data_IF_511437579968
#
_entry.id   IF_511437579968
#
_cell.length_a   1.000
_cell.length_b   1.000
_cell.length_c   1.000
_cell.angle_alpha   90.00
_cell.angle_beta   90.00
_cell.angle_gamma   90.00
#
_symmetry.space_group_name_H-M   'P 1'
#
loop_
_entity.id
_entity.type
_entity.pdbx_description
1 polymer ?
#
# COMPACT_ATOMS: atom_id res chain seq x y z
N UNK A 1 21.30 3.38 -28.96
CA UNK A 1 21.37 1.26 -28.68
C UNK A 1 22.32 1.39 -27.31
N UNK A 2 21.38 0.90 -26.23
CA UNK A 2 22.13 0.77 -25.20
C UNK A 2 21.62 -0.62 -24.76
N UNK A 3 22.93 -1.33 -24.98
CA UNK A 3 23.08 -2.92 -24.30
C UNK A 3 22.63 -3.22 -23.31
N UNK A 4 21.25 -3.93 -23.15
CA UNK A 4 20.60 -4.35 -21.34
C UNK A 4 21.47 -5.84 -21.87
N UNK A 5 23.11 -5.40 -20.50
CA UNK A 5 23.55 -6.39 -19.80
C UNK A 5 22.67 -7.26 -19.31
N UNK A 6 22.05 -8.66 -20.50
CA UNK A 6 21.93 -10.03 -19.55
C UNK A 6 23.13 -10.48 -18.53
N UNK A 7 22.73 -9.96 -17.04
CA UNK A 7 23.52 -10.64 -15.76
C UNK A 7 23.33 -12.33 -16.31
N UNK A 8 23.56 -13.45 -16.10
CA UNK A 8 23.23 -14.65 -16.10
C UNK A 8 22.29 -15.37 -15.40
N UNK A 9 21.45 -15.60 -15.52
CA UNK A 9 20.44 -16.64 -14.63
C UNK A 9 21.60 -16.97 -13.95
N UNK A 10 21.34 -17.01 -12.65
CA UNK A 10 21.25 -18.21 -11.19
C UNK A 10 20.26 -19.07 -11.94
N UNK A 11 20.63 -20.65 -12.36
CA UNK A 11 20.21 -21.65 -12.44
C UNK A 11 19.85 -22.37 -11.20
N UNK A 12 18.61 -22.44 -10.86
CA UNK A 12 18.49 -22.87 -10.16
C UNK A 12 19.27 -24.68 -10.11
N UNK A 13 20.12 -24.87 -9.56
CA UNK A 13 20.31 -26.88 -9.31
C UNK A 13 19.58 -26.93 -8.80
N UNK A 14 17.89 -27.13 -9.00
CA UNK A 14 17.09 -28.11 -8.21
C UNK A 14 17.22 -29.58 -9.30
N UNK A 15 17.94 -30.46 -8.49
CA UNK A 15 18.26 -32.01 -9.19
C UNK A 15 16.92 -32.21 -10.06
N UNK A 16 17.64 -32.83 -11.60
CA UNK A 16 16.79 -33.46 -12.27
C UNK A 16 15.17 -33.88 -12.00
N UNK A 17 14.03 -33.09 -12.44
CA UNK A 17 13.08 -33.92 -12.83
C UNK A 17 12.46 -32.70 -14.22
N UNK A 18 11.68 -33.58 -14.77
CA UNK A 18 10.68 -33.45 -16.13
C UNK A 18 9.96 -31.73 -15.89
N UNK A 19 10.51 -31.24 -17.30
CA UNK A 19 10.18 -30.04 -17.48
C UNK A 19 8.36 -30.63 -17.96
N UNK A 20 7.90 -30.01 -17.28
CA UNK A 20 6.51 -29.81 -17.16
C UNK A 20 6.06 -28.81 -17.71
N UNK A 21 4.51 -29.61 -18.53
CA UNK A 21 4.14 -28.02 -19.33
C UNK A 21 4.09 -26.83 -18.88
N UNK A 22 4.23 -25.93 -19.89
CA UNK A 22 4.03 -24.17 -19.50
C UNK A 22 3.10 -24.26 -18.75
N UNK A 23 2.71 -23.29 -17.88
CA UNK A 23 1.62 -23.34 -16.87
C UNK A 23 0.68 -21.95 -17.24
N UNK A 24 -0.59 -21.99 -17.56
CA UNK A 24 -1.11 -20.65 -17.30
C UNK A 24 -1.21 -19.85 -15.75
N UNK A 25 -0.82 -19.12 -15.42
CA UNK A 25 -1.22 -17.88 -14.13
C UNK A 25 -2.35 -17.55 -14.56
N UNK A 26 -3.27 -17.12 -12.83
CA UNK A 26 -4.53 -16.19 -12.68
C UNK A 26 -4.14 -15.40 -11.39
N UNK A 27 -4.06 -13.91 -11.85
CA UNK A 27 -3.20 -13.30 -11.39
C UNK A 27 -4.34 -12.70 -10.54
N UNK A 28 -4.73 -12.34 -8.99
CA UNK A 28 -5.82 -11.34 -8.99
C UNK A 28 -5.25 -10.08 -8.35
N UNK A 29 -5.83 -8.89 -8.94
CA UNK A 29 -5.47 -7.79 -8.57
C UNK A 29 -6.43 -6.75 -7.52
N UNK A 30 -5.76 -6.72 -6.33
CA UNK A 30 -6.13 -5.69 -5.33
C UNK A 30 -5.62 -4.46 -5.13
N UNK A 31 -6.61 -3.45 -5.22
CA UNK A 31 -5.79 -2.17 -5.13
C UNK A 31 -4.74 -1.37 -5.66
N UNK A 32 -4.99 -1.97 -6.94
CA UNK A 32 -4.24 -1.29 -8.55
C UNK A 32 -2.88 -2.33 -8.40
N UNK A 33 -2.80 -2.51 -7.45
CA UNK A 33 -1.46 -3.48 -7.47
C UNK A 33 -0.42 -3.67 -9.03
N UNK A 34 -0.84 -4.16 -9.78
CA UNK A 34 -0.66 -4.43 -11.13
C UNK A 34 -0.12 -3.41 -11.64
N UNK A 35 -0.59 -2.14 -11.76
CA UNK A 35 0.12 -0.44 -11.82
C UNK A 35 1.82 -0.75 -11.25
N UNK A 36 1.70 -1.29 -10.51
CA UNK A 36 3.25 -1.28 -9.55
C UNK A 36 4.20 -2.62 -10.40
N UNK A 37 3.47 -2.97 -10.76
CA UNK A 37 3.97 -4.87 -10.61
C UNK A 37 4.26 -5.35 -12.58
N UNK A 38 3.04 -4.88 -13.06
CA UNK A 38 2.63 -5.89 -13.89
C UNK A 38 3.52 -5.69 -15.23
N UNK A 39 4.35 -4.66 -15.76
CA UNK A 39 6.02 -4.70 -16.27
C UNK A 39 6.89 -5.65 -15.81
N UNK A 40 7.01 -5.90 -15.06
CA UNK A 40 8.24 -6.87 -14.56
C UNK A 40 6.90 -8.04 -14.33
N UNK A 41 5.83 -8.75 -14.42
CA UNK A 41 5.51 -9.63 -14.18
C UNK A 41 5.10 -10.20 -16.09
N UNK A 42 5.36 -9.35 -16.64
CA UNK A 42 5.34 -9.39 -18.59
C UNK A 42 6.41 -9.81 -18.53
N UNK A 43 7.55 -9.36 -18.28
CA UNK A 43 9.08 -9.23 -18.32
C UNK A 43 9.53 -11.03 -18.00
N UNK A 44 8.76 -11.69 -16.77
CA UNK A 44 8.69 -12.89 -16.03
C UNK A 44 8.62 -13.74 -16.93
N UNK A 45 7.18 -13.46 -17.61
CA UNK A 45 6.74 -14.73 -18.69
C UNK A 45 7.52 -14.49 -19.69
N UNK A 46 8.26 -13.32 -20.16
CA UNK A 46 8.99 -13.56 -21.74
C UNK A 46 10.64 -14.48 -21.25
N UNK A 47 10.79 -13.88 -20.16
CA UNK A 47 12.17 -14.79 -19.26
C UNK A 47 11.67 -16.12 -19.49
N UNK A 48 10.70 -16.68 -18.96
CA UNK A 48 10.48 -17.79 -18.50
C UNK A 48 9.55 -18.96 -19.42
N UNK A 49 9.18 -18.65 -20.63
CA UNK A 49 8.49 -19.51 -21.78
C UNK A 49 8.22 -20.90 -21.23
N UNK A 50 9.24 -21.48 -20.84
CA UNK A 50 9.08 -22.95 -20.17
C UNK A 50 8.40 -23.31 -18.93
N UNK A 51 7.75 -21.97 -18.09
CA UNK A 51 7.34 -21.94 -16.95
C UNK A 51 6.11 -21.40 -16.92
N UNK A 52 5.85 -20.46 -17.81
CA UNK A 52 4.57 -19.59 -18.14
C UNK A 52 3.91 -19.71 -19.62
N UNK A 53 2.90 -20.15 -20.01
CA UNK A 53 2.48 -20.06 -20.81
C UNK A 53 1.83 -18.88 -21.48
N UNK A 54 1.14 -18.60 -20.49
CA UNK A 54 -0.30 -17.16 -20.31
C UNK A 54 -0.61 -17.01 -18.86
N UNK A 55 -0.57 -15.80 -19.09
CA UNK A 55 -0.79 -14.86 -17.66
C UNK A 55 -2.39 -14.29 -17.60
N UNK A 56 -3.10 -14.39 -16.94
CA UNK A 56 -4.51 -13.78 -17.09
C UNK A 56 -4.59 -12.51 -15.93
N UNK A 57 -5.42 -11.88 -16.10
CA UNK A 57 -5.34 -10.45 -14.90
C UNK A 57 -6.96 -10.37 -14.32
N UNK A 58 -7.31 -10.48 -13.20
CA UNK A 58 -8.88 -10.57 -12.53
C UNK A 58 -8.14 -8.96 -11.97
N UNK A 59 -9.02 -8.10 -11.89
CA UNK A 59 -9.24 -6.78 -10.87
C UNK A 59 -10.14 -7.48 -9.88
N UNK A 60 -10.43 -7.27 -8.51
CA UNK A 60 -11.51 -7.20 -7.29
C UNK A 60 -10.81 -6.09 -6.12
N UNK A 61 -12.10 -5.73 -5.83
CA UNK A 61 -12.06 -5.43 -4.27
C UNK A 61 -11.45 -6.19 -3.60
N UNK A 62 -11.53 -5.72 -2.24
CA UNK A 62 -10.69 -6.34 -0.91
C UNK A 62 -11.62 -7.28 -0.37
N UNK A 63 -12.91 -7.09 -0.66
CA UNK A 63 -13.91 -7.87 0.55
C UNK A 63 -14.29 -8.75 -0.44
N UNK A 64 -14.38 -8.60 -2.16
CA UNK A 64 -14.11 -9.73 -2.85
C UNK A 64 -13.26 -10.79 -3.04
N UNK A 65 -11.87 -10.77 -2.20
CA UNK A 65 -10.87 -11.40 -2.79
C UNK A 65 -11.17 -12.94 -2.16
N UNK A 66 -11.48 -12.83 -0.88
CA UNK A 66 -11.70 -14.08 -0.09
C UNK A 66 -12.73 -14.89 0.08
N UNK A 67 -13.89 -14.19 -0.33
CA UNK A 67 -14.62 -15.35 -0.56
C UNK A 67 -14.79 -16.05 -2.54
N UNK A 68 -14.29 -15.12 -3.24
CA UNK A 68 -14.00 -15.77 -4.35
C UNK A 68 -13.10 -17.05 -4.37
N UNK A 69 -11.97 -16.81 -3.38
CA UNK A 69 -10.52 -17.99 -3.31
C UNK A 69 -11.35 -19.27 -2.19
N UNK A 70 -12.24 -18.77 -1.15
CA UNK A 70 -13.52 -19.82 -0.87
C UNK A 70 -13.97 -20.68 -2.02
N UNK A 71 -14.99 -19.63 -2.60
CA UNK A 71 -15.68 -20.68 -3.39
C UNK A 71 -14.66 -21.11 -4.86
N UNK A 72 -13.86 -20.69 -4.82
CA UNK A 72 -13.23 -22.14 -6.10
C UNK A 72 -12.50 -23.07 -4.92
N UNK A 73 -12.01 -22.96 -3.60
CA UNK A 73 -11.58 -24.00 -2.85
C UNK A 73 -12.84 -25.12 -2.39
N UNK A 74 -13.80 -24.70 -2.79
CA UNK A 74 -14.86 -25.26 -2.21
C UNK A 74 -15.43 -26.11 -3.21
N UNK A 75 -15.48 -25.66 -4.28
CA UNK A 75 -15.41 -26.35 -5.80
C UNK A 75 -14.70 -27.28 -6.37
N UNK A 76 -13.65 -27.66 -5.48
CA UNK A 76 -12.29 -27.95 -6.29
C UNK A 76 -11.41 -27.74 -7.47
N UNK A 77 -12.11 -26.41 -7.78
CA UNK A 77 -11.11 -26.10 -8.97
C UNK A 77 -11.25 -24.63 -8.81
N UNK A 78 -9.77 -24.46 -8.56
CA UNK A 78 -9.26 -23.11 -7.91
C UNK A 78 -8.22 -22.55 -8.99
N UNK A 79 -8.82 -21.85 -9.94
CA UNK A 79 -8.09 -21.38 -10.78
C UNK A 79 -7.12 -19.96 -10.56
N UNK A 80 -7.60 -19.66 -9.39
CA UNK A 80 -6.35 -18.51 -8.96
C UNK A 80 -5.31 -19.00 -8.69
N UNK A 81 -3.99 -18.41 -9.24
CA UNK A 81 -2.70 -18.62 -8.99
C UNK A 81 -1.86 -17.96 -8.10
N UNK A 82 -2.48 -16.58 -8.25
CA UNK A 82 -1.86 -15.60 -6.78
C UNK A 82 -2.84 -14.47 -6.83
N UNK A 83 -2.55 -13.94 -5.61
CA UNK A 83 -3.06 -12.51 -5.07
C UNK A 83 -1.89 -11.59 -5.14
N UNK A 84 -2.40 -10.14 -5.69
CA UNK A 84 -1.68 -8.93 -4.96
C UNK A 84 -2.78 -8.29 -4.16
N UNK A 85 -2.02 -8.06 -2.99
CA UNK A 85 -3.22 -7.37 -2.17
C UNK A 85 -2.43 -6.51 -0.97
N UNK A 86 -3.35 -5.58 -0.29
CA UNK A 86 -2.71 -4.88 0.91
C UNK A 86 -3.29 -6.00 1.79
N UNK A 87 -3.27 -5.11 3.25
CA UNK A 87 -3.41 -5.53 4.57
C UNK A 87 -4.59 -6.29 5.37
N UNK A 88 -5.76 -5.96 3.86
CA UNK A 88 -7.05 -6.50 4.21
C UNK A 88 -7.07 -7.93 4.14
N UNK A 89 -6.44 -7.89 2.65
CA UNK A 89 -6.29 -9.24 1.73
C UNK A 89 -6.04 -10.39 2.50
N UNK A 90 -4.69 -9.94 3.06
CA UNK A 90 -4.08 -10.81 3.25
C UNK A 90 -4.01 -11.31 4.79
N UNK A 91 -4.88 -10.32 5.74
CA UNK A 91 -5.51 -10.84 7.12
C UNK A 91 -6.69 -11.38 7.49
N UNK A 92 -7.60 -11.26 6.23
CA UNK A 92 -9.38 -12.02 6.12
C UNK A 92 -8.29 -13.33 5.72
N UNK A 93 -7.49 -13.53 4.87
CA UNK A 93 -7.38 -14.99 3.75
C UNK A 93 -6.05 -15.41 5.32
N UNK A 94 -5.58 -15.14 5.61
CA UNK A 94 -5.03 -16.01 6.60
C UNK A 94 -5.83 -16.26 7.89
N UNK A 95 -6.62 -15.65 8.29
CA UNK A 95 -7.62 -16.01 9.65
C UNK A 95 -8.68 -16.81 9.09
N UNK A 96 -9.16 -17.10 7.55
CA UNK A 96 -9.65 -17.65 7.26
C UNK A 96 -8.96 -18.87 6.71
N UNK A 97 -7.48 -19.19 6.83
CA UNK A 97 -6.75 -20.42 6.42
C UNK A 97 -7.13 -20.57 5.09
N UNK A 98 -6.90 -19.53 3.91
CA UNK A 98 -7.17 -20.04 2.48
C UNK A 98 -5.71 -19.48 1.88
N UNK A 99 -4.71 -18.84 2.28
CA UNK A 99 -3.29 -18.70 2.08
C UNK A 99 -2.54 -19.63 2.47
N UNK A 100 -1.22 -20.23 1.31
CA UNK A 100 -0.37 -21.13 1.91
C UNK A 100 0.58 -20.16 2.72
N UNK A 101 1.12 -20.98 3.72
CA UNK A 101 2.01 -19.67 4.68
C UNK A 101 3.35 -19.96 3.62
N UNK A 102 3.89 -19.19 3.37
CA UNK A 102 4.81 -19.22 2.04
C UNK A 102 5.88 -18.97 2.55
N UNK A 103 6.62 -18.78 4.25
CA UNK A 103 7.66 -18.76 5.32
C UNK A 103 7.20 -19.52 6.03
N UNK A 104 7.37 -21.03 6.42
CA UNK A 104 9.07 -21.45 6.71
C UNK A 104 8.81 -22.06 4.99
N UNK A 105 7.83 -22.68 4.44
CA UNK A 105 7.56 -23.93 2.84
C UNK A 105 9.07 -23.51 2.30
N UNK A 106 9.04 -22.18 2.03
CA UNK A 106 9.96 -21.74 0.84
C UNK A 106 11.11 -20.92 1.40
N UNK A 107 11.53 -20.93 2.54
CA UNK A 107 12.59 -20.25 3.41
C UNK A 107 13.77 -20.22 2.47
N UNK A 108 13.84 -21.09 1.35
CA UNK A 108 15.75 -21.19 0.46
C UNK A 108 14.92 -19.80 -0.28
N UNK A 109 13.95 -19.85 -0.84
CA UNK A 109 13.87 -19.13 -2.15
C UNK A 109 13.59 -17.67 -1.40
N UNK A 110 12.70 -17.54 -0.01
CA UNK A 110 12.46 -15.94 0.28
C UNK A 110 14.05 -15.94 1.43
N UNK A 111 14.36 -16.31 1.96
CA UNK A 111 14.92 -15.89 2.98
C UNK A 111 15.66 -14.53 3.09
N UNK A 112 16.74 -14.46 2.17
CA UNK A 112 17.51 -13.69 1.68
C UNK A 112 16.45 -11.84 1.17
N UNK A 113 15.81 -12.36 0.57
CA UNK A 113 14.65 -11.47 0.54
C UNK A 113 13.92 -10.59 1.70
N UNK A 114 13.89 -11.55 2.58
CA UNK A 114 13.01 -10.80 4.01
C UNK A 114 14.61 -10.45 4.84
N UNK A 115 15.53 -10.77 4.81
CA UNK A 115 16.16 -10.24 5.05
C UNK A 115 16.89 -8.66 4.50
N UNK A 116 16.53 -8.51 3.22
CA UNK A 116 16.95 -7.52 2.73
C UNK A 116 15.79 -6.36 2.49
N UNK A 117 14.59 -6.38 3.68
CA UNK A 117 13.58 -5.98 3.58
C UNK A 117 13.57 -4.47 4.09
N UNK A 118 13.20 -3.37 4.50
CA UNK A 118 13.22 -1.94 4.75
C UNK A 118 12.57 -2.19 6.01
N UNK A 119 12.97 -1.47 7.19
CA UNK A 119 12.51 -1.51 8.63
C UNK A 119 10.63 -1.78 8.52
N UNK A 120 10.35 -0.98 7.83
CA UNK A 120 8.45 -0.78 7.39
C UNK A 120 7.99 -2.34 6.53
N UNK A 121 8.91 -2.60 6.02
CA UNK A 121 8.48 -3.49 4.88
C UNK A 121 8.37 -4.72 5.99
N UNK A 122 9.66 -5.03 6.73
CA UNK A 122 9.63 -5.77 7.70
C UNK A 122 8.67 -6.23 8.82
N UNK A 123 8.34 -5.16 9.20
CA UNK A 123 7.39 -4.68 10.46
C UNK A 123 5.79 -5.71 9.90
N UNK A 124 5.95 -5.01 8.56
CA UNK A 124 4.45 -5.43 7.65
C UNK A 124 4.65 -7.45 7.86
N UNK A 125 5.33 -7.52 7.31
CA UNK A 125 5.91 -8.50 7.02
C UNK A 125 5.76 -9.74 8.24
N UNK A 126 6.22 -9.26 9.06
CA UNK A 126 6.43 -10.34 10.52
C UNK A 126 4.81 -10.32 11.44
N UNK A 127 4.04 -9.04 10.91
CA UNK A 127 2.32 -9.31 11.05
C UNK A 127 1.66 -10.41 10.62
N UNK A 128 2.40 -10.85 9.62
CA UNK A 128 1.36 -12.19 8.93
C UNK A 128 2.08 -13.27 8.83
N UNK A 129 3.15 -13.52 9.85
CA UNK A 129 3.69 -15.06 10.05
C UNK A 129 4.01 -15.50 8.62
N UNK A 130 4.35 -14.82 7.92
CA UNK A 130 4.92 -15.72 6.62
C UNK A 130 4.13 -15.93 5.44
N UNK A 131 2.74 -15.50 5.77
CA UNK A 131 1.64 -15.96 4.76
C UNK A 131 1.44 -15.11 3.85
N UNK A 132 2.66 -14.50 3.39
CA UNK A 132 2.72 -13.60 2.16
C UNK A 132 3.97 -13.26 2.07
N UNK A 133 4.36 -13.00 1.07
CA UNK A 133 6.15 -11.80 0.88
C UNK A 133 5.46 -9.99 0.11
N UNK A 134 5.87 -9.63 1.79
CA UNK A 134 5.93 -7.94 1.21
C UNK A 134 6.98 -7.89 -0.51
N UNK A 135 6.05 -6.96 -1.14
CA UNK A 135 6.84 -6.65 -2.75
C UNK A 135 6.95 -5.69 -3.05
N UNK A 136 5.85 -4.65 -1.96
CA UNK A 136 5.79 -2.68 -1.87
C UNK A 136 5.66 -2.66 -1.12
N UNK A 137 6.44 -1.24 -0.35
CA UNK A 137 6.14 -0.60 0.65
C UNK A 137 6.07 1.40 0.46
N UNK A 138 5.23 1.69 1.21
CA UNK A 138 5.33 3.06 1.29
C UNK A 138 5.18 3.16 3.06
N UNK A 139 6.12 4.56 3.18
CA UNK A 139 5.80 4.81 4.81
C UNK A 139 4.51 4.90 4.94
N UNK A 140 3.29 5.98 4.42
CA UNK A 140 2.06 6.10 3.78
C UNK A 140 1.94 7.00 4.67
N UNK A 141 1.19 7.31 5.89
CA UNK A 141 0.86 8.37 6.73
C UNK A 141 1.00 8.35 8.32
N UNK A 142 0.10 9.76 8.64
CA UNK A 142 -1.11 10.84 7.85
C UNK A 142 0.20 11.87 7.69
N UNK A 143 0.16 12.24 6.25
CA UNK A 143 0.68 13.86 6.01
C UNK A 143 -0.62 14.84 5.44
N UNK A 144 -0.31 15.89 5.23
CA UNK A 144 -1.51 16.47 4.75
C UNK A 144 -0.90 17.21 3.74
N UNK A 145 -1.79 16.95 2.39
CA UNK A 145 -1.08 18.04 1.13
C UNK A 145 -2.30 19.52 1.22
N UNK A 146 -1.67 20.70 0.55
CA UNK A 146 -2.44 21.54 1.06
C UNK A 146 -2.37 22.91 -0.20
N UNK A 147 -3.28 23.73 -0.51
CA UNK A 147 -2.70 24.78 -1.20
C UNK A 147 -2.23 26.18 -0.34
N UNK A 148 -0.60 26.04 -0.37
CA UNK A 148 -0.10 27.39 0.25
C UNK A 148 -0.73 28.97 -0.30
N UNK A 149 -1.47 29.27 -1.02
CA UNK A 149 -1.98 30.11 -0.99
C UNK A 149 -3.21 30.89 -0.39
N UNK A 150 -3.79 29.44 -0.22
CA UNK A 150 -4.71 29.66 0.95
C UNK A 150 -4.32 29.26 2.30
N UNK A 151 -3.17 28.77 2.79
CA UNK A 151 -2.66 28.03 3.67
C UNK A 151 -1.61 28.92 4.03
N UNK A 152 -1.19 29.92 3.87
CA UNK A 152 0.24 30.63 4.01
C UNK A 152 1.03 30.04 5.42
N UNK A 153 0.64 29.43 6.18
CA UNK A 153 0.82 28.76 7.78
C UNK A 153 0.25 27.82 7.86
N UNK A 154 0.47 26.51 7.79
CA UNK A 154 -0.06 25.12 7.86
C UNK A 154 0.09 24.98 9.28
N UNK A 155 -0.77 24.47 9.98
CA UNK A 155 -0.89 23.52 11.25
C UNK A 155 0.06 22.82 12.07
N UNK A 156 1.17 22.92 13.20
CA UNK A 156 1.75 21.73 13.20
C UNK A 156 1.22 20.90 14.20
N UNK A 157 0.30 21.16 15.16
CA UNK A 157 -0.03 20.49 16.24
C UNK A 157 -1.55 19.66 15.52
N UNK A 158 -2.24 18.88 16.29
CA UNK A 158 -3.26 18.64 15.93
C UNK A 158 -4.37 19.39 16.34
N UNK A 159 -3.84 20.05 17.82
CA UNK A 159 -4.83 21.10 18.07
C UNK A 159 -5.22 22.47 17.31
N UNK A 160 -3.95 22.83 16.60
CA UNK A 160 -3.79 23.91 15.78
C UNK A 160 -4.65 23.33 14.77
N UNK A 161 -4.50 22.21 13.67
CA UNK A 161 -5.67 21.74 12.71
C UNK A 161 -6.98 21.58 13.21
N UNK A 162 -7.17 21.33 14.58
CA UNK A 162 -8.75 21.78 14.46
C UNK A 162 -9.13 23.40 14.90
N UNK A 163 -8.28 23.78 15.66
CA UNK A 163 -8.47 25.19 15.27
C UNK A 163 -8.86 25.49 14.10
N UNK A 164 -8.04 25.56 13.68
CA UNK A 164 -7.76 25.50 12.01
C UNK A 164 -8.82 25.35 10.95
N UNK A 165 -9.88 23.72 10.89
CA UNK A 165 -10.61 23.70 11.10
C UNK A 165 -12.12 24.30 11.71
N UNK A 166 -11.94 24.69 12.48
CA UNK A 166 -12.96 25.49 12.86
C UNK A 166 -13.31 27.01 12.53
N UNK A 167 -11.90 27.43 12.45
CA UNK A 167 -11.77 29.11 11.59
C UNK A 167 -12.30 28.86 10.09
N UNK A 168 -11.96 28.10 9.58
CA UNK A 168 -12.26 27.79 8.05
C UNK A 168 -13.05 26.18 7.83
N UNK A 169 -14.21 26.76 8.07
CA UNK A 169 -15.77 25.04 7.81
C UNK A 169 -15.48 24.74 6.16
N UNK A 170 -15.72 23.20 6.07
CA UNK A 170 -15.23 23.08 4.88
C UNK A 170 -14.14 22.90 4.06
N UNK A 171 -13.25 23.45 4.66
CA UNK A 171 -11.69 23.42 4.09
C UNK A 171 -11.09 22.70 4.11
N UNK A 172 -11.36 21.80 5.42
CA UNK A 172 -10.30 20.23 5.61
C UNK A 172 -11.15 19.44 5.14
N UNK A 173 -10.27 18.56 4.59
CA UNK A 173 -11.69 17.18 4.08
C UNK A 173 -10.39 15.90 4.02
N UNK A 174 -10.77 14.27 4.98
CA UNK A 174 -10.47 13.15 4.17
C UNK A 174 -11.35 12.42 3.67
N UNK A 175 -11.34 11.45 3.14
CA UNK A 175 -12.16 10.19 2.12
C UNK A 175 -12.33 9.40 3.65
N UNK A 176 -13.62 8.65 3.35
CA UNK A 176 -13.54 7.52 4.49
C UNK A 176 -12.17 6.42 4.73
N UNK A 177 -12.64 6.26 6.23
CA UNK A 177 -10.97 5.69 6.15
C UNK A 177 -10.95 3.97 5.58
N UNK A 178 -12.09 3.24 5.88
CA UNK A 178 -12.43 1.93 4.75
C UNK A 178 -11.77 2.14 3.32
N UNK A 179 -12.30 3.09 2.91
CA UNK A 179 -12.61 3.09 1.36
C UNK A 179 -11.26 3.93 0.39
N UNK A 180 -10.12 4.21 2.15
CA UNK A 180 -9.37 5.56 1.40
C UNK A 180 -7.95 5.29 2.29
N UNK A 181 -6.64 4.85 1.56
CA UNK A 181 -5.32 4.58 2.38
C UNK A 181 -5.26 6.06 2.84
N UNK A 182 -5.09 7.20 2.24
CA UNK A 182 -4.89 8.76 3.49
C UNK A 182 -6.15 8.78 4.60
N UNK A 183 -7.02 8.67 4.81
CA UNK A 183 -8.26 8.30 5.35
C UNK A 183 -7.81 7.54 5.96
N UNK A 184 -7.77 5.97 5.39
CA UNK A 184 -6.86 5.10 6.90
C UNK A 184 -5.60 5.46 7.85
N UNK A 185 -4.57 6.07 7.04
CA UNK A 185 -3.64 6.22 7.42
C UNK A 185 -3.85 7.80 8.82
N UNK A 186 -4.82 8.77 8.49
CA UNK A 186 -5.22 9.60 9.11
C UNK A 186 -6.07 9.12 10.47
N UNK A 187 -6.39 8.03 10.50
CA UNK A 187 -7.29 7.03 11.50
C UNK A 187 -6.38 6.80 12.29
N UNK A 188 -5.72 5.77 11.46
CA UNK A 188 -4.92 5.07 12.86
C UNK A 188 -3.54 5.78 13.40
N UNK A 189 -2.87 7.20 12.91
CA UNK A 189 -1.69 7.91 12.99
C UNK A 189 -2.46 8.89 14.18
N UNK A 190 -3.71 9.43 14.40
CA UNK A 190 -4.13 10.09 15.53
C UNK A 190 -3.75 10.00 16.46
N UNK A 191 -3.74 8.50 16.88
CA UNK A 191 -4.03 7.93 18.66
C UNK A 191 -2.34 8.07 19.09
N UNK A 192 -1.05 8.22 17.85
CA UNK A 192 0.26 8.30 18.11
C UNK A 192 0.24 9.65 18.52
N UNK A 193 -0.29 10.65 17.53
CA UNK A 193 -0.11 12.21 17.86
C UNK A 193 -0.71 12.61 18.76
N UNK A 194 -2.21 11.90 19.17
CA UNK A 194 -2.48 12.97 20.50
C UNK A 194 -2.47 11.50 21.84
N UNK A 195 -1.60 10.77 21.46
CA UNK A 195 -0.78 10.00 22.80
C UNK A 195 -1.99 9.25 23.53
N UNK A 196 -2.73 8.48 22.83
CA UNK A 196 -4.06 7.63 23.33
C UNK A 196 -2.88 6.41 24.24
N UNK A 197 -3.53 5.40 25.09
CA UNK A 197 -2.08 4.51 26.04
C UNK A 197 -1.68 3.84 24.91
N UNK A 198 -2.80 2.91 24.07
CA UNK A 198 -2.77 1.80 23.11
C UNK A 198 -2.99 2.21 21.93
N UNK A 199 -2.39 2.44 20.87
CA UNK A 199 -3.01 3.07 19.23
C UNK A 199 -2.98 1.60 18.57
N UNK A 200 -2.14 0.27 18.82
CA UNK A 200 -3.06 -0.65 18.43
C UNK A 200 -4.35 -1.37 18.75
N UNK A 201 -4.68 -0.80 19.38
CA UNK A 201 -6.52 -0.71 20.19
C UNK A 201 -7.60 -0.12 20.41
N UNK A 202 -8.48 0.32 18.90
CA UNK A 202 -9.10 1.62 18.53
C UNK A 202 -10.10 1.76 20.27
N UNK A 203 -10.64 0.41 21.12
CA UNK A 203 -11.26 0.73 22.41
C UNK A 203 -10.82 1.26 23.15
N UNK A 204 -8.94 1.81 23.58
CA UNK A 204 -8.69 3.28 24.22
C UNK A 204 -8.28 4.08 23.57
N UNK A 205 -9.06 4.81 22.55
CA UNK A 205 -8.46 5.90 21.68
C UNK A 205 -9.81 6.82 22.04
N UNK A 206 -9.48 7.50 23.32
CA UNK A 206 -10.41 7.86 24.18
C UNK A 206 -10.38 9.59 23.34
N UNK A 207 -8.83 10.09 23.46
CA UNK A 207 -8.38 11.45 22.84
C UNK A 207 -8.96 11.04 21.18
N UNK A 208 -8.29 10.47 20.26
CA UNK A 208 -8.60 10.36 18.74
C UNK A 208 -10.60 10.37 18.82
N UNK A 209 -11.03 9.55 19.01
CA UNK A 209 -12.46 9.75 19.55
C UNK A 209 -13.24 11.03 19.38
N UNK A 210 -12.82 11.44 20.56
CA UNK A 210 -13.10 12.84 21.15
C UNK A 210 -12.36 13.99 20.23
N UNK A 211 -11.54 13.93 19.53
CA UNK A 211 -10.44 14.72 18.93
C UNK A 211 -11.96 15.14 17.24
N UNK A 212 -11.74 13.40 16.48
CA UNK A 212 -12.46 13.37 15.65
C UNK A 212 -14.21 13.54 15.74
N UNK A 213 -14.74 13.71 16.89
CA UNK A 213 -16.00 14.18 17.07
C UNK A 213 -16.20 15.69 16.86
N UNK A 214 -15.19 16.24 17.58
CA UNK A 214 -15.01 17.59 17.17
C UNK A 214 -14.66 17.97 15.97
N UNK A 215 -13.72 17.50 15.21
CA UNK A 215 -13.68 17.56 14.06
C UNK A 215 -14.74 18.14 12.90
N UNK A 216 -15.13 16.91 13.05
CA UNK A 216 -16.64 16.40 12.46
C UNK A 216 -17.54 17.66 12.57
N UNK A 217 -17.65 18.10 13.29
CA UNK A 217 -18.73 19.81 13.38
C UNK A 217 -17.98 20.57 11.85
N UNK A 218 -16.97 20.70 11.45
CA UNK A 218 -16.56 21.42 10.64
C UNK A 218 -15.88 21.13 9.35
N UNK A 219 -16.32 19.36 9.13
CA UNK A 219 -16.52 18.97 7.77
C UNK A 219 -17.85 18.63 7.34
N UNK A 220 -18.32 18.76 6.24
CA UNK A 220 -19.41 18.69 5.26
C UNK A 220 -19.66 17.37 4.92
N UNK A 221 -18.96 16.51 4.21
CA UNK A 221 -19.53 15.43 4.29
C UNK A 221 -18.03 14.15 3.92
N UNK A 222 -17.63 12.64 3.94
CA UNK A 222 -16.95 12.07 4.28
C UNK A 222 -16.92 11.45 2.46
N UNK A 223 -15.60 11.72 1.77
CA UNK A 223 -15.79 11.09 0.24
C UNK A 223 -15.45 9.81 -0.08
N UNK A 224 -16.06 8.54 -0.89
CA UNK A 224 -15.93 7.28 -0.82
C UNK A 224 -14.64 7.08 -1.33
N UNK A 225 -13.64 8.27 -1.65
CA UNK A 225 -12.45 7.65 -2.29
C UNK A 225 -11.59 8.67 -1.94
N UNK A 226 -10.30 8.32 -1.93
CA UNK A 226 -9.39 9.41 -2.07
C UNK A 226 -9.01 10.36 -3.30
N UNK A 227 -9.51 9.76 -4.45
CA UNK A 227 -9.61 10.69 -5.58
C UNK A 227 -10.40 11.88 -5.57
N UNK A 228 -11.23 11.83 -4.91
CA UNK A 228 -12.37 12.81 -4.91
C UNK A 228 -11.82 13.92 -4.23
N UNK A 229 -10.97 13.15 -3.10
CA UNK A 229 -10.58 14.79 -2.16
C UNK A 229 -9.43 15.39 -3.00
N UNK A 230 -8.73 15.10 -3.37
CA UNK A 230 -7.70 15.42 -4.69
C UNK A 230 -8.44 16.52 -5.80
N UNK A 231 -9.64 16.16 -6.12
CA UNK A 231 -10.49 16.29 -7.08
C UNK A 231 -10.60 17.60 -6.64
N UNK A 232 -11.17 17.77 -5.48
CA UNK A 232 -11.82 19.07 -4.44
C UNK A 232 -10.50 19.76 -4.38
N UNK A 233 -9.55 19.26 -3.87
CA UNK A 233 -8.10 20.47 -3.78
C UNK A 233 -8.18 21.26 -4.73
N UNK A 234 -7.82 20.20 -6.14
CA UNK A 234 -7.95 20.81 -7.29
C UNK A 234 -8.63 22.14 -7.61
N UNK A 235 -9.77 21.62 -7.18
CA UNK A 235 -10.91 22.94 -7.95
C UNK A 235 -11.28 23.92 -6.41
N UNK A 236 -10.19 24.04 -5.67
CA UNK A 236 -10.18 25.24 -4.55
C UNK A 236 -11.03 24.95 -4.01
N UNK A 237 -11.84 24.37 -3.50
CA UNK A 237 -13.17 23.98 -2.41
C UNK A 237 -12.39 23.36 -1.52
N UNK A 238 -11.68 22.80 -1.41
CA UNK A 238 -10.67 22.48 0.02
C UNK A 238 -9.52 22.85 -0.46
N UNK A 239 -8.52 23.32 0.93
CA UNK A 239 -7.24 24.03 1.42
C UNK A 239 -6.75 23.27 1.95
N UNK A 240 -7.01 22.13 2.99
CA UNK A 240 -5.99 21.32 3.24
C UNK A 240 -6.71 19.71 3.34
N UNK A 241 -5.80 18.77 2.73
CA UNK A 241 -6.52 17.18 2.93
C UNK A 241 -5.47 16.33 3.71
N UNK A 242 -6.05 15.30 4.41
CA UNK A 242 -5.43 14.06 4.67
C UNK A 242 -4.47 13.21 3.28
N UNK A 243 -3.74 13.20 3.69
CA UNK A 243 -3.03 12.54 2.51
C UNK A 243 -1.82 11.11 3.19
N UNK A 244 -1.24 10.96 2.18
CA UNK A 244 -0.19 10.34 2.43
C UNK A 244 1.24 10.12 0.94
N UNK A 245 2.06 10.04 1.38
CA UNK A 245 3.44 10.15 0.79
C UNK A 245 3.32 10.17 -0.67
N UNK A 246 3.18 8.60 -1.06
CA UNK A 246 2.74 8.31 -2.76
C UNK A 246 1.32 8.88 -3.39
N UNK A 247 0.66 9.29 -2.57
CA UNK A 247 -0.99 10.23 -3.08
C UNK A 247 -0.42 11.60 -3.42
N UNK A 248 0.25 12.05 -2.30
CA UNK A 248 0.85 13.35 -2.60
C UNK A 248 1.31 13.82 -4.05
N UNK A 249 2.32 12.79 -3.68
CA UNK A 249 3.64 12.72 -5.08
C UNK A 249 2.74 12.57 -6.26
N UNK A 250 2.48 11.20 -6.59
CA UNK A 250 1.51 11.12 -7.60
C UNK A 250 0.44 11.76 -8.31
N UNK A 251 -0.34 12.34 -7.40
CA UNK A 251 -1.11 13.71 -7.91
C UNK A 251 -0.36 14.84 -8.62
N UNK A 252 0.88 14.95 -7.80
CA UNK A 252 1.39 16.13 -8.40
C UNK A 252 2.06 15.51 -9.88
N UNK A 253 2.76 14.33 -9.88
CA UNK A 253 3.29 13.84 -11.40
C UNK A 253 2.08 13.86 -12.42
N UNK A 254 1.12 13.69 -11.68
CA UNK A 254 -0.37 13.29 -12.96
C UNK A 254 -0.71 14.81 -13.60
N UNK A 255 -0.25 16.04 -12.69
CA UNK A 255 -1.11 17.31 -12.77
C UNK A 255 -2.61 17.22 -12.74
N UNK A 256 -3.03 16.41 -11.46
CA UNK A 256 -4.24 16.38 -11.19
C UNK A 256 -4.20 17.68 -9.99
N UNK A 257 -3.07 17.66 -9.35
CA UNK A 257 -2.88 18.97 -8.12
C UNK A 257 -1.92 20.13 -8.95
N UNK A 258 -1.71 21.02 -8.75
CA UNK A 258 -0.30 21.82 -8.92
C UNK A 258 0.75 21.52 -8.22
N UNK A 259 1.91 21.65 -8.77
CA UNK A 259 3.17 21.28 -8.78
C UNK A 259 3.39 22.47 -7.31
N UNK A 260 3.20 23.26 -7.45
CA UNK A 260 3.32 24.39 -6.30
C UNK A 260 2.27 23.74 -5.17
N UNK A 261 1.64 23.55 -4.92
CA UNK A 261 1.34 22.71 -3.74
C UNK A 261 1.69 22.30 -2.76
N UNK A 262 1.85 22.01 -1.47
CA UNK A 262 2.83 21.85 -0.61
C UNK A 262 2.25 20.57 0.60
N UNK A 263 3.12 20.25 1.34
CA UNK A 263 2.44 19.26 2.38
C UNK A 263 3.47 19.56 3.74
N UNK A 264 2.38 19.02 4.59
CA UNK A 264 3.22 19.20 6.12
C UNK A 264 3.11 17.95 7.18
N UNK A 265 3.33 17.78 7.96
CA UNK A 265 3.40 16.87 8.86
C UNK A 265 3.20 17.51 10.58
N UNK A 266 1.90 16.94 11.28
CA UNK A 266 2.13 17.23 12.69
C UNK A 266 3.13 17.02 12.99
N UNK A 267 3.08 17.53 14.98
CA UNK A 267 4.31 17.12 15.66
C UNK A 267 3.95 15.46 15.76
N UNK A 268 4.29 14.86 16.71
CA UNK A 268 4.30 13.39 17.33
C UNK A 268 3.97 12.55 15.93
N UNK A 269 3.99 12.81 14.97
CA UNK A 269 3.91 12.15 13.63
C UNK A 269 4.18 10.62 13.74
N UNK A 270 4.01 9.28 13.88
CA UNK A 270 4.09 8.17 13.22
C UNK A 270 3.47 7.61 11.80
N UNK A 271 4.63 7.43 10.75
CA UNK A 271 4.11 6.54 10.12
C UNK A 271 3.18 5.56 10.47
N UNK A 272 2.36 5.45 9.42
CA UNK A 272 1.22 4.13 9.53
C UNK A 272 1.75 3.61 8.05
N UNK A 273 2.76 2.79 8.11
CA UNK A 273 3.16 2.00 6.73
C UNK A 273 1.51 1.60 5.65
N UNK A 274 2.13 1.46 4.31
CA UNK A 274 1.63 0.78 3.57
C UNK A 274 2.11 -0.40 3.02
N UNK A 275 1.56 -1.47 2.48
CA UNK A 275 2.42 -2.41 2.50
C UNK A 275 1.59 -3.19 1.34
N UNK A 276 2.33 -4.00 0.51
CA UNK A 276 1.65 -4.52 -0.49
C UNK A 276 2.07 -5.82 -0.22
N UNK A 277 1.10 -7.04 -0.64
CA UNK A 277 1.76 -8.22 -0.45
C UNK A 277 1.09 -9.63 -1.40
N UNK A 278 2.32 -10.27 -2.10
CA UNK A 278 1.96 -11.47 -3.06
C UNK A 278 1.55 -12.83 -2.03
N UNK A 279 0.06 -13.12 -2.51
CA UNK A 279 -0.21 -14.32 -1.53
C UNK A 279 -0.62 -15.36 -2.67
N UNK A 280 -0.50 -16.73 -1.92
CA UNK A 280 -0.59 -17.77 -2.77
C UNK A 280 -2.21 -18.56 -1.91
N UNK A 281 -2.84 -18.83 -2.81
CA UNK A 281 -4.46 -20.06 -2.55
C UNK A 281 -3.52 -20.74 -2.04
N UNK A 282 -4.48 -21.78 -0.85
CA UNK A 282 -4.20 -23.60 -0.80
C UNK A 282 -4.79 -24.49 -1.81
N UNK A 283 -4.38 -25.03 -2.06
CA UNK A 283 -4.99 -26.42 -2.67
C UNK A 283 -4.54 -26.14 -4.64
N UNK A 284 -3.44 -25.35 -4.36
CA UNK A 284 -3.12 -25.54 -6.07
C UNK A 284 -2.67 -26.75 -6.61
N UNK A 285 -2.36 -27.01 -7.62
CA UNK A 285 -1.78 -27.81 -8.16
C UNK A 285 -0.38 -27.68 -8.13
N UNK A 286 0.77 -28.81 -8.07
CA UNK A 286 2.64 -28.62 -7.45
C UNK A 286 3.09 -27.51 -8.70
N UNK A 287 2.63 -27.67 -9.91
CA UNK A 287 3.30 -26.65 -11.15
C UNK A 287 2.67 -25.45 -11.27
N UNK A 288 1.69 -25.18 -10.85
CA UNK A 288 0.96 -23.86 -10.96
C UNK A 288 1.90 -22.96 -9.57
N UNK A 289 1.75 -23.55 -8.10
CA UNK A 289 2.63 -23.67 -7.43
C UNK A 289 3.45 -23.00 -7.52
N UNK A 290 4.47 -23.68 -7.87
CA UNK A 290 5.84 -24.12 -8.56
C UNK A 290 6.11 -22.34 -8.99
N UNK A 291 5.24 -22.18 -10.20
CA UNK A 291 5.34 -20.94 -10.83
C UNK A 291 4.93 -20.25 -9.99
N UNK A 292 4.05 -19.40 -9.47
CA UNK A 292 3.86 -18.66 -8.26
C UNK A 292 5.47 -18.19 -8.16
N UNK A 293 5.59 -19.20 -7.10
CA UNK A 293 7.07 -18.91 -5.86
C UNK A 293 8.04 -18.15 -6.91
N UNK A 294 7.92 -18.89 -8.34
CA UNK A 294 9.33 -18.77 -8.99
C UNK A 294 9.23 -16.62 -9.59
N UNK A 295 7.48 -16.52 -9.77
CA UNK A 295 7.16 -15.00 -10.32
C UNK A 295 7.22 -14.22 -8.89
N UNK A 296 6.68 -14.42 -7.72
CA UNK A 296 7.10 -14.09 -6.64
C UNK A 296 8.91 -13.92 -6.22
N UNK A 297 9.78 -14.83 -6.55
CA UNK A 297 11.48 -14.45 -6.40
C UNK A 297 11.60 -13.74 -7.24
N UNK A 298 11.09 -13.95 -8.69
CA UNK A 298 11.32 -12.50 -9.45
C UNK A 298 10.86 -11.38 -9.55
N UNK A 299 9.98 -11.30 -8.57
CA UNK A 299 9.38 -9.57 -8.57
C UNK A 299 10.52 -9.15 -6.86
N UNK A 300 11.40 -9.92 -6.29
CA UNK A 300 11.81 -9.67 -5.05
C UNK A 300 13.17 -8.95 -5.65
N UNK A 301 13.46 -9.51 -6.58
CA UNK A 301 14.80 -9.10 -7.39
C UNK A 301 15.25 -7.42 -7.61
N UNK A 302 16.67 -7.06 -7.34
CA UNK A 302 16.39 -5.63 -7.23
C UNK A 302 16.02 -5.10 -8.40
N UNK A 303 15.95 -5.27 -9.72
CA UNK A 303 15.78 -4.87 -10.74
C UNK A 303 14.42 -4.96 -11.17
N UNK A 304 13.51 -5.72 -10.81
CA UNK A 304 12.04 -6.31 -10.79
C UNK A 304 11.13 -5.14 -9.57
N UNK A 305 11.96 -4.90 -8.48
CA UNK A 305 11.66 -4.03 -6.91
C UNK A 305 11.84 -2.34 -7.50
N UNK A 306 13.09 -2.26 -8.65
CA UNK A 306 13.16 -0.90 -8.97
C UNK A 306 11.97 -0.30 -10.05
N UNK A 307 11.10 -1.43 -10.59
CA UNK A 307 9.95 -1.12 -11.50
C UNK A 307 9.02 -0.63 -10.92
N UNK A 308 9.02 -0.60 -8.71
CA UNK A 308 7.64 -0.11 -8.29
C UNK A 308 7.40 1.14 -7.97
N UNK A 309 8.59 1.59 -8.15
CA UNK A 309 9.11 3.56 -8.60
C UNK A 309 7.87 3.85 -9.24
N UNK A 310 7.23 3.29 -10.23
CA UNK A 310 6.37 3.51 -10.89
C UNK A 310 6.72 4.86 -10.89
N UNK A 311 4.97 5.86 -11.50
CA UNK A 311 4.87 7.44 -11.12
C UNK A 311 4.78 7.93 -9.65
N UNK A 312 4.90 7.33 -8.66
CA UNK A 312 5.21 7.70 -7.08
C UNK A 312 3.94 7.31 -6.73
N UNK A 313 3.14 6.11 -6.80
CA UNK A 313 2.31 5.75 -6.36
C UNK A 313 2.44 5.61 -4.92
N UNK A 314 3.01 4.23 -4.92
CA UNK A 314 3.50 3.90 -3.52
C UNK A 314 4.83 4.23 -3.14
N UNK A 315 5.53 5.14 -3.33
CA UNK A 315 6.89 6.55 -3.05
C UNK A 315 7.27 5.77 -1.69
N UNK A 316 8.54 5.13 -1.53
CA UNK A 316 9.26 5.02 -2.59
C UNK A 316 8.83 3.57 -3.40
N UNK A 317 8.29 2.15 -3.32
CA UNK A 317 8.17 1.68 -3.86
C UNK A 317 8.71 0.03 -3.53
N UNK A 318 9.92 0.03 -3.39
CA UNK A 318 10.58 -0.74 -3.47
C UNK A 318 10.22 -1.50 -1.92
N UNK A 319 9.85 -2.68 -1.54
CA UNK A 319 10.43 -3.60 0.06
C UNK A 319 11.55 -4.00 0.39
N UNK A 320 12.52 -3.77 -0.43
CA UNK A 320 14.10 -3.88 0.09
C UNK A 320 14.98 -3.18 0.38
N UNK A 321 16.44 -3.23 0.56
CA UNK A 321 17.00 -2.48 0.65
C UNK A 321 18.15 -2.05 -0.49
N UNK A 322 18.39 -1.29 -0.94
CA UNK A 322 19.62 -1.57 -1.80
C UNK A 322 19.07 -1.47 -3.43
N UNK A 323 17.93 -0.49 -3.47
CA UNK A 323 16.97 -0.27 -4.45
C UNK A 323 17.23 1.13 -4.80
N UNK A 324 17.87 1.51 -4.86
CA UNK A 324 18.11 3.35 -5.37
C UNK A 324 16.83 3.91 -6.63
N UNK A 325 16.23 5.22 -6.00
CA UNK A 325 15.43 5.43 -7.68
C UNK A 325 16.51 5.31 -8.74
N UNK A 326 18.08 5.46 -8.75
CA UNK A 326 18.74 5.43 -10.20
C UNK A 326 18.65 4.01 -11.12
N UNK A 327 17.71 2.76 -10.31
CA UNK A 327 17.51 1.65 -10.66
C UNK A 327 16.63 2.02 -11.43
N UNK A 328 15.65 2.55 -11.18
CA UNK A 328 14.06 2.76 -11.98
C UNK A 328 14.06 3.10 -12.97
N UNK A 329 13.25 2.36 -14.24
CA UNK A 329 12.58 2.75 -15.23
C UNK A 329 13.21 4.25 -15.91
N UNK A 330 13.84 5.19 -16.49
CA UNK A 330 14.50 6.19 -16.60
C UNK A 330 12.95 7.41 -16.89
N UNK A 331 11.48 6.62 -17.39
CA UNK A 331 10.39 6.93 -17.18
C UNK A 331 10.17 7.78 -15.65
N UNK A 332 9.85 6.61 -14.73
CA UNK A 332 10.07 6.94 -13.36
C UNK A 332 10.93 7.98 -13.04
N UNK A 333 12.36 7.86 -13.32
CA UNK A 333 13.13 8.64 -12.55
C UNK A 333 12.97 10.15 -12.95
N UNK A 334 12.81 10.08 -14.31
CA UNK A 334 12.51 12.00 -15.05
C UNK A 334 10.85 12.28 -14.32
N UNK A 335 10.12 11.39 -14.04
CA UNK A 335 8.83 12.21 -13.31
C UNK A 335 8.61 12.38 -12.02
N UNK A 336 9.48 11.53 -11.28
CA UNK A 336 10.06 11.62 -9.55
C UNK A 336 10.40 12.11 -9.30
N UNK A 337 11.80 12.77 -9.75
CA UNK A 337 12.89 13.86 -9.30
C UNK A 337 12.59 15.18 -8.94
N UNK A 338 11.53 15.80 -10.48
CA UNK A 338 11.19 17.01 -10.10
C UNK A 338 9.69 17.12 -9.18
N UNK A 339 9.07 16.22 -8.76
CA UNK A 339 8.38 16.05 -7.24
C UNK A 339 8.62 15.79 -5.98
N UNK A 340 10.06 15.11 -6.00
CA UNK A 340 10.73 15.55 -4.62
C UNK A 340 10.32 16.31 -4.20
N UNK A 341 10.61 16.53 -2.37
CA UNK A 341 10.60 17.50 -1.41
C UNK A 341 11.71 17.12 -0.34
N UNK A 342 12.38 17.88 -0.36
CA UNK A 342 13.69 17.62 1.02
C UNK A 342 12.60 17.47 2.26
N UNK A 343 11.72 17.65 2.61
CA UNK A 343 10.71 17.26 3.38
C UNK A 343 10.35 15.74 3.78
N UNK A 344 10.44 15.42 2.90
CA UNK A 344 9.65 13.80 2.39
C UNK A 344 11.12 12.92 3.10
N UNK A 345 12.15 12.84 2.09
CA UNK A 345 13.75 12.63 2.80
C UNK A 345 13.77 12.86 4.52
N UNK A 346 13.95 13.84 4.84
CA UNK A 346 13.85 14.18 5.87
C UNK A 346 12.81 13.30 6.95
N UNK A 347 11.13 13.16 6.29
CA UNK A 347 10.27 13.04 7.40
C UNK A 347 10.45 11.01 7.46
N UNK A 348 10.99 10.35 6.10
CA UNK A 348 10.76 8.65 6.06
C UNK A 348 11.93 8.55 6.62
N UNK A 349 13.08 9.18 6.85
CA UNK A 349 13.99 8.95 7.74
C UNK A 349 14.16 9.42 8.95
N UNK A 350 13.39 9.79 9.76
CA UNK A 350 13.30 10.47 11.08
C UNK A 350 12.25 10.02 11.66
N UNK A 351 10.84 10.23 11.18
CA UNK A 351 9.67 9.85 11.25
C UNK A 351 9.60 8.30 12.32
N UNK A 352 9.51 8.09 12.86
CA UNK A 352 8.57 6.46 13.69
C UNK A 352 7.89 6.19 12.74
N UNK A 353 7.98 4.68 12.06
CA UNK A 353 6.90 3.99 12.02
C UNK A 353 6.22 2.41 12.70
N UNK A 354 5.11 2.59 11.97
CA UNK A 354 4.23 1.62 12.23
C UNK A 354 3.45 0.82 11.61
N UNK A 355 3.48 -0.54 11.70
CA UNK A 355 2.44 -0.79 10.62
C UNK A 355 1.08 -1.13 10.99
N UNK A 356 0.10 -0.95 9.92
CA UNK A 356 -1.46 -1.14 10.46
C UNK A 356 -1.81 -2.10 11.10
N UNK A 357 -3.24 -1.75 12.13
CA UNK A 357 -3.75 -2.37 13.26
C UNK A 357 -3.74 -4.20 12.18
N UNK A 358 -4.07 -4.60 13.12
CA UNK A 358 -4.13 -6.23 12.62
C UNK A 358 -6.27 -6.30 12.17
N UNK A 359 -6.62 -7.34 11.01
CA UNK A 359 -7.65 -7.49 10.71
C UNK A 359 -8.59 -7.00 12.01
N UNK A 360 -8.88 -7.66 12.86
CA UNK A 360 -10.24 -7.70 14.09
C UNK A 360 -9.72 -6.04 14.17
N UNK A 361 -9.05 -5.42 14.89
CA UNK A 361 -8.77 -4.31 15.01
C UNK A 361 -9.50 -2.89 14.35
N UNK A 362 -8.45 -3.24 13.24
CA UNK A 362 -8.87 -2.12 12.18
C UNK A 362 -10.25 -2.36 11.67
N UNK A 363 -11.04 -3.48 11.59
CA UNK A 363 -12.39 -3.67 11.27
C UNK A 363 -13.15 -2.82 12.66
N UNK A 364 -12.65 -3.08 13.65
CA UNK A 364 -13.94 -2.34 14.93
C UNK A 364 -13.12 -0.82 14.74
N UNK A 365 -12.00 -0.25 14.49
CA UNK A 365 -12.00 0.88 14.39
C UNK A 365 -12.54 1.57 13.25
N UNK A 366 -13.07 0.92 12.33
CA UNK A 366 -13.77 1.25 10.94
C UNK A 366 -15.03 1.52 11.57
N UNK A 367 -15.49 0.56 11.99
CA UNK A 367 -17.17 0.63 12.71
C UNK A 367 -17.41 1.61 13.82
N UNK A 368 -16.25 1.68 14.31
CA UNK A 368 -16.21 2.91 15.51
C UNK A 368 -16.47 3.93 14.51
N UNK A 369 -15.49 4.46 14.06
CA UNK A 369 -15.36 5.99 12.99
C UNK A 369 -16.97 6.07 12.53
N UNK A 370 -17.58 4.93 11.68
CA UNK A 370 -18.72 5.30 11.13
C UNK A 370 -19.58 5.31 12.28
N UNK A 371 -19.75 4.95 13.37
CA UNK A 371 -20.60 5.00 14.45
C UNK A 371 -20.69 6.41 15.05
N UNK A 372 -19.25 6.76 15.32
CA UNK A 372 -18.74 8.09 16.29
C UNK A 372 -18.94 9.39 15.49
N UNK A 373 -18.94 9.08 14.14
CA UNK A 373 -18.06 10.34 12.98
C UNK A 373 -19.06 10.31 11.51
N UNK A 374 -18.73 8.84 11.16
CA UNK A 374 -19.23 8.92 9.69
C UNK A 374 -20.34 9.17 9.04
N UNK A 375 -20.93 9.15 9.87
CA UNK A 375 -23.17 9.48 9.57
C UNK A 375 -22.88 10.85 9.06
N UNK A 376 -22.45 11.32 8.06
CA UNK A 376 -22.48 12.67 7.36
C UNK A 376 -22.43 12.36 5.98
N UNK A 377 -23.84 12.59 5.45
CA UNK A 377 -24.12 12.23 3.62
C UNK A 377 -23.93 13.78 3.35
N UNK A 378 -23.27 13.69 1.97
CA UNK A 378 -23.32 15.12 1.46
C UNK A 378 -24.69 15.29 1.09
N UNK A 379 -25.43 16.59 1.24
CA UNK A 379 -26.77 16.51 1.27
C UNK A 379 -26.74 17.37 -0.41
#
# INVERSE_FOLDING_TARGET
MLALALTPLLAFAAGGQETGKPVKLSIIDVAGNLRLSKPAIEAFKVANPKIVSDIEYIALTAPELVPKIKAQQMAGNLDTTMALTGYDGIAAGKEQGVWVQVMPKYKDVFQKSVDAYVPGAKSAYDLFDGYGIAYVFCPGGPMFTYNPEKVPNPPKTAAELLAWAKANPGKFLYARPANSGPGRAFLQGLPYILGDPNPKDPATWDKTWAYLKELDNYIDYYPSGTAITFKELAEGTRWILASHLGWDMNQRILETIPATYQAFFLDNTTWVNDTQFMVIPKGLDPAREKAAVALMAWLMQPAQQAVTYDDGYFYPGPAIKGVPLTMAPQTSQDRIRPAMRAAYDAAVLKLPNASQLDAAPLVAAFDMWDKLVGAKIKK
#
